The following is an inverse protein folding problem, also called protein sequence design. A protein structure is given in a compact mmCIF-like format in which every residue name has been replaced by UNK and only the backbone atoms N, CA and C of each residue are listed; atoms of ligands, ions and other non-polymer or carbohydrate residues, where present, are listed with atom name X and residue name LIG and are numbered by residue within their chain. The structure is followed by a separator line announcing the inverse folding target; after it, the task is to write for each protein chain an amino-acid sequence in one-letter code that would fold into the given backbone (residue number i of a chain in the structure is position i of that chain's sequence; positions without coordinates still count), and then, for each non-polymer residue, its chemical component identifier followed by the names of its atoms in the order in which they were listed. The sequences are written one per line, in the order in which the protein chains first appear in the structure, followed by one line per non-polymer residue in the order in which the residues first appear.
data_IF_386476492523
#
_entry.id   IF_386476492523
#
_cell.length_a   1.000
_cell.length_b   1.000
_cell.length_c   1.000
_cell.angle_alpha   90.00
_cell.angle_beta   90.00
_cell.angle_gamma   90.00
#
_symmetry.space_group_name_H-M   'P 1'
#
loop_
_entity.id
_entity.type
_entity.pdbx_description
1 polymer ?
#
# COMPACT_ATOMS: atom_id res chain seq x y z
N UNK A 1 -44.60 31.45 29.67
CA UNK A 1 -44.58 30.40 28.40
C UNK A 1 -43.25 30.49 27.95
N UNK A 2 -42.10 30.00 27.92
CA UNK A 2 -40.48 29.87 27.39
C UNK A 2 -41.09 29.36 26.11
N UNK A 3 -40.33 30.21 24.92
CA UNK A 3 -40.32 29.74 23.37
C UNK A 3 -39.47 28.56 23.72
N UNK A 4 -40.29 27.28 22.55
CA UNK A 4 -39.17 26.36 22.30
C UNK A 4 -38.18 26.81 21.18
N UNK A 5 -36.93 25.92 21.43
CA UNK A 5 -36.08 26.05 20.41
C UNK A 5 -35.98 25.32 19.33
N UNK A 6 -36.11 25.68 18.15
CA UNK A 6 -36.34 25.26 16.86
C UNK A 6 -34.85 24.42 17.04
N UNK A 7 -35.09 23.68 16.60
CA UNK A 7 -33.72 22.47 16.22
C UNK A 7 -33.10 22.89 14.65
N UNK A 8 -32.00 23.17 14.72
CA UNK A 8 -31.77 23.51 13.35
C UNK A 8 -31.03 21.59 13.07
N UNK A 9 -32.15 21.50 11.78
CA UNK A 9 -32.35 20.13 11.18
C UNK A 9 -30.83 20.58 10.06
N UNK A 10 -29.72 20.25 10.67
CA UNK A 10 -28.05 19.78 9.99
C UNK A 10 -28.38 18.78 9.12
N UNK A 11 -28.57 19.06 7.94
CA UNK A 11 -28.11 17.74 6.78
C UNK A 11 -26.51 17.83 6.79
N UNK A 12 -26.32 16.28 6.86
CA UNK A 12 -25.22 15.53 6.84
C UNK A 12 -24.05 16.19 5.63
N UNK A 13 -22.82 17.04 5.49
CA UNK A 13 -22.33 16.98 4.07
C UNK A 13 -21.62 15.60 4.00
N UNK A 14 -21.94 15.90 2.61
CA UNK A 14 -20.91 14.59 1.60
C UNK A 14 -19.39 14.02 2.11
N UNK A 15 -19.20 15.90 2.23
CA UNK A 15 -17.50 15.82 2.45
C UNK A 15 -16.87 16.26 3.86
N UNK A 16 -16.20 15.03 4.01
CA UNK A 16 -15.41 14.85 5.44
C UNK A 16 -14.87 16.40 5.41
N UNK A 17 -15.43 17.31 5.81
CA UNK A 17 -14.35 18.77 6.08
C UNK A 17 -13.60 19.03 6.96
N UNK A 18 -12.56 18.06 7.89
CA UNK A 18 -12.14 17.77 8.11
C UNK A 18 -10.80 18.13 7.70
N UNK A 19 -9.55 19.13 7.56
CA UNK A 19 -8.27 18.30 7.41
C UNK A 19 -7.89 17.53 7.10
N UNK A 20 -7.07 16.73 6.70
CA UNK A 20 -6.60 15.56 7.11
C UNK A 20 -5.19 15.86 7.29
N UNK A 21 -4.59 15.47 8.53
CA UNK A 21 -3.44 15.53 9.03
C UNK A 21 -2.31 15.06 7.74
N UNK A 22 -1.45 16.67 6.85
CA UNK A 22 -0.13 16.41 6.23
C UNK A 22 0.42 14.28 6.75
N UNK A 23 0.95 14.38 5.61
CA UNK A 23 1.68 13.14 5.39
C UNK A 23 2.97 12.74 4.59
N UNK A 24 3.65 12.34 4.69
CA UNK A 24 5.16 12.11 3.88
C UNK A 24 4.81 10.75 3.04
N UNK A 25 5.79 10.63 2.03
CA UNK A 25 6.04 10.11 0.90
C UNK A 25 5.65 8.05 1.13
N UNK A 26 5.91 8.22 2.43
CA UNK A 26 5.55 6.99 3.30
C UNK A 26 4.49 6.69 4.05
N UNK A 27 3.82 7.78 3.68
CA UNK A 27 2.17 7.88 4.47
C UNK A 27 2.49 8.17 6.37
N UNK A 28 3.19 8.49 6.65
CA UNK A 28 3.81 9.04 8.33
C UNK A 28 2.76 10.11 8.42
N UNK A 29 2.06 10.25 9.50
CA UNK A 29 1.39 11.90 9.90
C UNK A 29 3.01 12.73 9.88
N UNK A 30 2.84 14.11 9.31
CA UNK A 30 3.64 14.57 9.55
C UNK A 30 3.02 16.26 11.22
N UNK A 31 3.55 16.96 11.41
CA UNK A 31 3.22 18.15 12.17
C UNK A 31 2.36 19.04 10.95
N UNK A 32 1.43 19.23 11.94
CA UNK A 32 0.37 20.53 11.01
C UNK A 32 1.19 21.52 10.36
N UNK A 33 0.50 22.18 9.21
CA UNK A 33 1.29 23.41 8.33
C UNK A 33 2.58 22.67 7.82
N UNK A 34 3.07 21.67 7.74
CA UNK A 34 3.98 20.99 6.86
C UNK A 34 3.62 20.32 5.25
N UNK A 35 3.50 20.96 4.58
CA UNK A 35 2.77 20.71 2.77
C UNK A 35 2.86 18.83 2.94
N UNK A 36 1.83 18.83 2.73
CA UNK A 36 1.76 16.63 2.38
C UNK A 36 1.89 16.83 0.98
N UNK A 37 3.14 15.12 1.56
CA UNK A 37 4.16 15.12 0.35
C UNK A 37 3.35 13.73 -0.37
N UNK A 38 2.32 13.64 0.74
CA UNK A 38 1.62 12.13 -0.03
C UNK A 38 0.77 12.68 -0.99
N UNK A 39 1.31 12.20 -2.47
CA UNK A 39 0.13 12.34 -3.56
C UNK A 39 -0.62 10.70 -3.92
N UNK A 40 -1.66 10.40 -3.44
CA UNK A 40 -2.61 10.03 -4.00
C UNK A 40 -3.65 9.47 -5.06
N UNK A 41 -4.19 8.73 -5.82
CA UNK A 41 -5.59 8.55 -7.01
C UNK A 41 -6.03 8.50 -5.85
N UNK A 42 -7.68 8.87 -6.47
CA UNK A 42 -8.97 8.22 -6.19
C UNK A 42 -9.36 6.50 -6.54
N UNK A 43 -8.27 5.68 -5.75
CA UNK A 43 -8.27 4.48 -6.03
C UNK A 43 -10.20 3.73 -6.36
N UNK A 44 -10.43 4.33 -5.49
CA UNK A 44 -12.02 3.82 -5.26
C UNK A 44 -12.50 4.20 -6.41
N UNK A 45 -12.69 4.98 -7.12
CA UNK A 45 -13.34 5.24 -8.18
C UNK A 45 -12.51 4.97 -9.29
N UNK A 46 -11.36 4.12 -9.48
CA UNK A 46 -11.11 3.60 -10.66
C UNK A 46 -11.63 2.17 -10.60
N UNK A 47 -11.27 1.28 -11.95
CA UNK A 47 -11.67 -0.27 -11.82
C UNK A 47 -10.53 -0.78 -11.66
N UNK A 48 -10.48 -1.89 -11.89
CA UNK A 48 -9.65 -2.87 -10.90
C UNK A 48 -8.43 -3.15 -11.50
N UNK A 49 -8.38 -3.18 -13.32
CA UNK A 49 -7.20 -3.24 -14.08
C UNK A 49 -6.61 -2.07 -14.00
N UNK A 50 -7.24 -0.79 -13.73
CA UNK A 50 -6.41 1.02 -13.40
C UNK A 50 -5.66 0.71 -12.11
N UNK A 51 -6.36 0.36 -11.07
CA UNK A 51 -5.81 0.28 -9.59
C UNK A 51 -4.32 -0.63 -9.91
N UNK A 52 -4.73 -1.65 -10.63
CA UNK A 52 -3.47 -2.90 -10.91
C UNK A 52 -2.67 -2.07 -11.86
N UNK A 53 -2.78 -1.26 -12.70
CA UNK A 53 -1.51 -0.49 -13.68
C UNK A 53 -0.98 0.26 -12.51
N UNK A 54 -1.60 1.19 -11.96
CA UNK A 54 -1.34 1.65 -10.85
C UNK A 54 -0.22 1.89 -9.79
N UNK A 55 -0.98 0.55 -9.31
CA UNK A 55 0.35 -0.33 -8.58
C UNK A 55 1.52 -0.46 -8.85
N UNK A 56 1.53 -1.07 -10.08
CA UNK A 56 2.60 -1.65 -10.45
C UNK A 56 3.34 -0.52 -11.04
N UNK A 57 2.92 0.46 -11.53
CA UNK A 57 3.99 1.80 -11.66
C UNK A 57 4.41 2.46 -10.97
N UNK A 58 3.65 2.58 -9.25
CA UNK A 58 3.99 3.16 -8.42
C UNK A 58 5.11 2.03 -7.89
N UNK A 59 5.07 1.13 -7.67
CA UNK A 59 6.06 0.01 -7.27
C UNK A 59 7.48 0.25 -8.03
N UNK A 60 6.99 -0.03 -9.07
CA UNK A 60 8.37 0.08 -10.16
C UNK A 60 8.97 1.44 -9.97
N UNK A 61 8.34 2.61 -9.53
CA UNK A 61 9.26 3.95 -9.05
C UNK A 61 9.43 4.22 -7.85
N UNK A 62 9.67 3.08 -6.99
CA UNK A 62 9.42 3.50 -5.55
C UNK A 62 8.55 3.61 -4.69
N UNK A 63 7.39 4.25 -5.31
CA UNK A 63 6.60 4.49 -4.33
C UNK A 63 5.55 3.16 -3.63
N UNK A 64 6.24 2.57 -2.90
CA UNK A 64 5.43 1.53 -2.10
C UNK A 64 4.32 2.03 -1.16
N UNK A 65 3.90 2.93 -0.71
CA UNK A 65 2.85 3.21 -0.40
C UNK A 65 1.62 3.53 -1.18
N UNK A 66 1.85 4.30 -2.00
CA UNK A 66 0.51 4.67 -3.86
C UNK A 66 0.41 2.86 -4.00
N UNK A 67 1.59 1.99 -4.60
CA UNK A 67 1.36 0.79 -4.49
C UNK A 67 0.78 0.00 -3.47
N UNK A 68 0.77 -0.14 -2.56
CA UNK A 68 0.04 -0.57 -1.26
C UNK A 68 -1.56 -0.36 -1.84
N UNK A 69 -1.80 0.82 -1.51
CA UNK A 69 -3.05 1.82 -1.45
C UNK A 69 -4.22 0.78 -2.59
N UNK A 70 -3.10 1.28 -4.02
CA UNK A 70 -3.85 0.73 -5.46
C UNK A 70 -4.61 -0.72 -5.48
N UNK A 71 -3.26 -1.37 -4.91
CA UNK A 71 -3.43 -3.11 -4.78
C UNK A 71 -4.75 -3.40 -3.53
N UNK A 72 -4.51 -2.40 -2.53
CA UNK A 72 -5.51 -3.07 -1.54
C UNK A 72 -7.19 -2.55 -1.92
N UNK A 73 -6.87 -1.72 -2.68
CA UNK A 73 -8.56 -1.93 -3.47
C UNK A 73 -8.41 -2.60 -4.40
N UNK A 74 -7.62 -2.88 -5.67
CA UNK A 74 -8.02 -4.12 -6.20
C UNK A 74 -8.11 -5.46 -5.73
N UNK A 75 -7.23 -5.22 -4.10
CA UNK A 75 -8.48 -6.52 -3.59
C UNK A 75 -9.42 -6.64 -3.09
N UNK A 76 -9.95 -5.86 -2.52
CA UNK A 76 -11.70 -5.52 -2.08
C UNK A 76 -12.44 -5.38 -3.66
N UNK A 77 -11.95 -5.32 -4.59
CA UNK A 77 -12.33 -5.61 -6.12
C UNK A 77 -12.67 -7.00 -6.38
N UNK A 78 -11.59 -7.58 -6.01
CA UNK A 78 -11.28 -8.78 -6.73
C UNK A 78 -11.91 -10.17 -5.65
N UNK A 79 -12.46 -9.55 -4.16
CA UNK A 79 -12.75 -10.28 -2.99
C UNK A 79 -13.41 -12.07 -3.50
N UNK A 80 -14.41 -11.82 -5.03
CA UNK A 80 -14.93 -13.17 -5.26
C UNK A 80 -14.42 -13.08 -6.62
N UNK A 81 -13.16 -13.48 -6.90
CA UNK A 81 -12.56 -13.88 -8.16
C UNK A 81 -11.29 -14.65 -7.85
N UNK A 82 -10.63 -15.45 -8.33
CA UNK A 82 -9.02 -16.39 -8.24
C UNK A 82 -7.92 -15.14 -7.98
N UNK A 83 -8.23 -14.12 -8.36
CA UNK A 83 -6.76 -13.10 -8.07
C UNK A 83 -6.85 -12.34 -6.80
N UNK A 84 -8.06 -12.37 -5.77
CA UNK A 84 -8.42 -11.58 -4.83
C UNK A 84 -6.94 -12.06 -3.93
N UNK A 85 -6.58 -13.32 -3.86
CA UNK A 85 -5.06 -13.71 -2.96
C UNK A 85 -3.74 -12.61 -3.86
N UNK A 86 -3.71 -12.74 -5.04
CA UNK A 86 -2.99 -12.20 -5.71
C UNK A 86 -2.68 -10.61 -5.41
N UNK A 87 -3.40 -10.19 -5.47
CA UNK A 87 -3.43 -8.45 -5.07
C UNK A 87 -3.56 -8.38 -3.89
N UNK A 88 -3.96 -9.12 -2.78
CA UNK A 88 -3.52 -9.00 -1.54
C UNK A 88 -2.17 -9.11 -1.29
N UNK A 89 -1.15 -10.43 -1.97
CA UNK A 89 0.54 -10.43 -1.93
C UNK A 89 0.60 -9.79 -2.28
N UNK A 90 0.37 -8.60 -3.19
CA UNK A 90 0.42 -7.46 -3.67
C UNK A 90 0.60 -6.27 -3.28
N UNK A 91 -0.17 -6.01 -2.65
CA UNK A 91 -0.71 -5.19 -1.69
C UNK A 91 0.27 -5.22 -0.23
N UNK A 92 0.30 -6.33 0.24
CA UNK A 92 1.55 -6.94 1.20
C UNK A 92 3.00 -6.35 0.97
N UNK A 93 3.25 -6.67 -0.28
CA UNK A 93 4.60 -6.74 -1.10
C UNK A 93 4.47 -5.04 -0.93
N UNK A 94 3.84 -4.03 -1.42
CA UNK A 94 4.17 -2.88 -1.06
C UNK A 94 3.98 -2.63 0.32
N UNK A 95 3.19 -2.79 1.18
CA UNK A 95 3.16 -2.37 2.63
C UNK A 95 4.92 -2.75 3.18
N UNK A 96 4.89 -4.05 2.84
CA UNK A 96 6.95 -4.56 3.04
C UNK A 96 7.48 -3.72 3.23
N UNK A 97 7.80 -3.28 1.76
CA UNK A 97 9.05 -2.15 1.76
C UNK A 97 8.52 -0.75 2.40
N UNK A 98 7.13 -0.47 2.57
CA UNK A 98 6.64 0.67 3.80
C UNK A 98 7.13 0.26 4.81
N UNK A 99 7.74 -0.54 5.52
CA UNK A 99 7.59 -0.80 6.73
C UNK A 99 9.56 -0.60 6.78
N UNK A 100 9.72 -1.99 5.97
CA UNK A 100 11.41 -1.53 5.68
C UNK A 100 12.01 -0.21 5.92
N UNK A 101 11.40 1.13 4.84
CA UNK A 101 11.94 2.68 4.45
C UNK A 101 11.40 3.22 5.59
N UNK A 102 10.18 2.69 6.68
CA UNK A 102 10.02 3.42 8.10
C UNK A 102 11.04 2.88 9.25
N UNK A 103 11.60 1.82 9.21
CA UNK A 103 12.76 1.44 9.98
C UNK A 103 11.97 0.54 11.19
N UNK A 104 10.82 -0.22 10.16
CA UNK A 104 10.38 -1.54 11.00
C UNK A 104 10.55 -2.75 10.43
N UNK A 105 11.95 -3.45 11.42
CA UNK A 105 12.36 -4.65 10.86
C UNK A 105 11.21 -6.00 10.74
N UNK A 106 10.84 -5.84 12.04
CA UNK A 106 9.54 -6.98 11.96
C UNK A 106 8.57 -6.94 11.31
N UNK A 107 7.91 -5.63 11.01
CA UNK A 107 7.30 -5.25 9.87
C UNK A 107 7.37 -6.00 8.96
N UNK A 108 8.52 -5.66 8.06
CA UNK A 108 9.06 -5.79 6.60
C UNK A 108 9.29 -6.86 6.33
N UNK A 109 9.66 -8.17 7.19
CA UNK A 109 9.85 -9.41 7.36
C UNK A 109 8.56 -10.24 6.93
N UNK A 110 7.90 -9.43 8.05
CA UNK A 110 6.52 -10.41 8.01
C UNK A 110 5.69 -10.34 6.77
N UNK A 111 5.59 -8.90 5.98
CA UNK A 111 4.84 -8.63 5.18
C UNK A 111 5.80 -9.48 3.82
N UNK A 112 6.80 -9.15 3.89
CA UNK A 112 7.41 -9.48 2.41
C UNK A 112 7.57 -11.28 2.33
N UNK A 113 7.15 -11.87 3.78
CA UNK A 113 6.98 -13.49 3.23
C UNK A 113 5.88 -13.45 2.75
N UNK A 114 5.02 -13.03 3.87
CA UNK A 114 3.48 -13.08 3.42
C UNK A 114 2.95 -12.98 2.22
N UNK A 115 3.98 -11.67 1.27
CA UNK A 115 3.20 -11.59 0.26
C UNK A 115 3.81 -12.29 -1.04
N UNK A 116 5.11 -12.77 -0.32
CA UNK A 116 5.39 -13.98 -1.16
C UNK A 116 5.23 -15.65 -1.54
N UNK A 117 4.26 -15.20 -0.48
CA UNK A 117 4.04 -16.98 -0.36
C UNK A 117 2.46 -16.65 -0.91
N UNK A 118 1.70 -15.41 -0.90
CA UNK A 118 0.74 -15.45 -1.72
C UNK A 118 0.82 -15.59 -3.21
N UNK A 119 1.64 -14.96 -3.58
CA UNK A 119 2.65 -14.40 -5.33
C UNK A 119 3.07 -15.59 -5.87
N UNK A 120 3.75 -16.10 -4.91
CA UNK A 120 4.25 -17.38 -5.81
C UNK A 120 3.24 -18.73 -6.32
N UNK A 121 2.31 -18.61 -5.84
CA UNK A 121 0.97 -19.30 -6.59
C UNK A 121 0.63 -19.06 -8.02
N UNK A 122 0.97 -17.74 -8.35
CA UNK A 122 0.83 -17.51 -9.37
C UNK A 122 1.74 -17.49 -10.60
N UNK A 123 0.94 -18.38 -11.83
CA UNK A 123 2.66 -17.94 -12.78
C UNK A 123 3.46 -17.07 -13.15
N UNK A 124 3.92 -17.20 -13.98
CA UNK A 124 4.72 -16.01 -14.78
C UNK A 124 4.21 -15.28 -15.72
N UNK A 125 3.73 -14.29 -15.68
CA UNK A 125 2.62 -13.52 -16.86
C UNK A 125 1.49 -13.63 -16.55
N UNK A 126 0.69 -14.13 -15.20
CA UNK A 126 -0.55 -14.06 -14.63
C UNK A 126 -0.84 -12.18 -14.29
N UNK A 127 -2.04 -11.68 -14.95
CA UNK A 127 -1.50 -10.50 -14.82
C UNK A 127 -0.61 -9.75 -15.19
N UNK A 128 0.04 -9.88 -16.12
CA UNK A 128 1.59 -9.31 -16.71
C UNK A 128 2.20 -9.07 -15.42
N UNK A 129 2.20 -10.18 -13.84
CA UNK A 129 3.23 -10.28 -13.42
C UNK A 129 4.11 -11.76 -13.26
N UNK A 130 5.31 -11.59 -12.22
CA UNK A 130 5.70 -12.44 -12.66
C UNK A 130 6.00 -13.33 -11.07
N UNK A 131 4.61 -13.89 -11.09
CA UNK A 131 4.91 -14.27 -9.34
C UNK A 131 5.66 -15.36 -8.87
N UNK A 132 6.73 -16.08 -9.09
CA UNK A 132 7.80 -17.01 -8.79
C UNK A 132 8.94 -15.64 -8.75
N UNK A 133 9.05 -15.07 -9.61
CA UNK A 133 10.56 -13.83 -9.21
C UNK A 133 10.19 -12.92 -8.19
N UNK A 134 8.87 -12.61 -8.21
CA UNK A 134 8.62 -11.29 -7.23
C UNK A 134 8.69 -12.00 -5.57
N UNK A 135 8.12 -13.02 -5.88
CA UNK A 135 8.49 -14.33 -4.03
C UNK A 135 9.64 -14.20 -4.30
N UNK A 136 10.79 -14.88 -5.01
CA UNK A 136 11.67 -14.73 -4.32
C UNK A 136 13.06 -13.86 -4.13
N UNK A 137 12.58 -12.74 -4.98
CA UNK A 137 12.87 -11.21 -4.70
C UNK A 137 12.56 -10.56 -3.09
N UNK A 138 11.39 -11.13 -3.03
CA UNK A 138 10.85 -10.52 -1.47
C UNK A 138 11.39 -11.47 -0.48
N UNK A 139 11.39 -12.90 -0.83
CA UNK A 139 12.21 -13.84 0.18
C UNK A 139 13.52 -13.04 0.76
N UNK A 140 14.50 -12.84 -0.51
CA UNK A 140 15.62 -12.58 -0.65
C UNK A 140 15.89 -11.05 0.58
N UNK A 141 14.99 -9.70 -0.03
CA UNK A 141 14.78 -9.19 0.59
C UNK A 141 14.40 -8.60 2.69
N UNK A 142 13.18 -10.34 2.54
CA UNK A 142 13.29 -10.31 3.99
C UNK A 142 14.18 -10.97 4.73
N UNK A 143 14.77 -11.78 4.13
CA UNK A 143 16.52 -12.98 4.57
C UNK A 143 17.08 -11.23 5.02
N UNK A 144 17.73 -10.44 4.20
CA UNK A 144 18.74 -9.65 4.22
C UNK A 144 18.29 -8.84 5.40
N UNK A 145 17.26 -8.28 5.41
CA UNK A 145 16.85 -7.77 7.10
C UNK A 145 17.31 -8.70 8.37
N UNK A 146 16.42 -10.24 8.48
CA UNK A 146 16.59 -10.62 9.49
C UNK A 146 17.96 -11.18 9.77
N UNK A 147 19.28 -11.39 8.65
CA UNK A 147 20.98 -11.39 8.91
C UNK A 147 21.04 -9.72 9.46
N UNK A 148 20.61 -8.74 9.39
CA UNK A 148 21.20 -7.67 9.76
C UNK A 148 22.08 -7.21 8.16
N UNK A 149 22.25 -7.47 7.21
CA UNK A 149 22.65 -7.16 5.85
C UNK A 149 21.78 -5.70 5.43
N UNK A 150 21.10 -5.92 5.57
CA UNK A 150 19.81 -4.49 5.49
C UNK A 150 19.49 -4.10 6.51
N UNK A 151 19.86 -2.94 7.27
CA UNK A 151 19.24 -2.00 8.13
C UNK A 151 17.84 -1.28 7.40
N UNK A 152 16.70 -1.27 8.21
CA UNK A 152 15.62 -0.59 7.78
C UNK A 152 15.58 0.62 7.79
N UNK A 153 15.15 1.81 7.41
CA UNK A 153 15.67 3.21 7.55
C UNK A 153 15.06 3.62 6.26
N UNK A 154 14.58 5.18 6.12
CA UNK A 154 14.42 6.12 5.10
C UNK A 154 15.28 5.97 3.81
N UNK A 155 16.68 5.96 4.15
CA UNK A 155 17.90 5.44 3.47
C UNK A 155 18.40 4.22 2.64
N UNK A 156 17.29 3.15 3.52
CA UNK A 156 17.79 1.60 3.23
C UNK A 156 17.85 1.14 1.33
N UNK A 157 19.01 0.86 1.28
CA UNK A 157 19.67 0.43 -0.01
C UNK A 157 18.25 -0.94 -0.35
N UNK A 158 16.94 -0.72 -0.48
CA UNK A 158 16.15 -1.55 -0.92
C UNK A 158 16.32 -2.08 -2.76
N UNK A 159 16.22 -3.36 -2.77
CA UNK A 159 16.18 -3.99 -4.41
C UNK A 159 14.85 -4.73 -4.24
N UNK A 160 13.95 -3.89 -4.64
CA UNK A 160 12.55 -4.29 -4.87
C UNK A 160 12.81 -4.70 -6.27
N UNK A 161 11.19 -6.16 -6.29
CA UNK A 161 11.37 -6.76 -7.82
C UNK A 161 10.81 -5.97 -8.90
N UNK A 162 10.78 -6.36 -9.97
CA UNK A 162 10.07 -5.92 -10.99
C UNK A 162 8.54 -5.80 -10.91
N UNK A 163 7.82 -5.31 -10.93
CA UNK A 163 6.17 -5.95 -11.17
C UNK A 163 5.72 -5.41 -12.52
#
# INVERSE_FOLDING_TARGET
MRPEATGKAGRPSERRNKPERPRDHLGRPQPWGTPNALELEDFDALPLEANHALGRAHFNAGRFFPAHEAWETAWKQARDTEDAELFKGLSQLGAGYVHLLRGNAHGAVTLLRRAASRVRTYPSGHRGVDGPAIAAAAEVEAERVERGDLAPGDAAPVRPPKV
#
